data_IF_614481903737
#
_entry.id   IF_614481903737
#
_cell.length_a   1.000
_cell.length_b   1.000
_cell.length_c   1.000
_cell.angle_alpha   90.00
_cell.angle_beta   90.00
_cell.angle_gamma   90.00
#
_symmetry.space_group_name_H-M   'P 1'
#
loop_
_entity.id
_entity.type
_entity.pdbx_description
1 polymer ?
#
# COMPACT_ATOMS: atom_id res chain seq x y z
N UNK A 1 -23.94 -25.55 -2.65
CA UNK A 1 -24.94 -24.71 -3.29
C UNK A 1 -24.13 -23.47 -3.78
N UNK A 2 -24.67 -23.21 -5.48
CA UNK A 2 -23.69 -22.20 -6.07
C UNK A 2 -23.91 -20.66 -5.70
N UNK A 3 -22.56 -19.92 -5.19
CA UNK A 3 -22.73 -18.54 -4.75
C UNK A 3 -23.38 -17.89 -5.98
N UNK A 4 -24.41 -17.30 -5.95
CA UNK A 4 -24.90 -15.92 -6.56
C UNK A 4 -23.95 -15.08 -6.55
N UNK A 5 -23.38 -14.89 -7.54
CA UNK A 5 -22.64 -13.33 -7.97
C UNK A 5 -23.74 -12.44 -8.58
N UNK A 6 -24.05 -11.40 -7.74
CA UNK A 6 -24.87 -10.36 -8.08
C UNK A 6 -24.30 -9.65 -8.83
N UNK A 7 -24.25 -9.43 -10.07
CA UNK A 7 -24.03 -8.82 -10.85
C UNK A 7 -24.81 -7.31 -10.99
N UNK A 8 -24.38 -6.01 -10.10
CA UNK A 8 -25.02 -4.82 -9.98
C UNK A 8 -24.88 -4.41 -11.26
N UNK A 9 -25.36 -3.93 -11.89
CA UNK A 9 -25.11 -2.67 -13.39
C UNK A 9 -24.16 -1.67 -12.68
N UNK A 10 -23.07 -1.36 -12.56
CA UNK A 10 -22.78 -0.34 -12.04
C UNK A 10 -23.29 0.72 -13.53
N UNK A 11 -23.69 1.74 -13.33
CA UNK A 11 -23.30 3.23 -13.62
C UNK A 11 -22.58 3.86 -13.73
N UNK A 12 -21.53 4.36 -14.70
CA UNK A 12 -19.94 4.69 -14.32
C UNK A 12 -20.11 5.85 -13.68
N UNK A 13 -20.92 6.07 -12.31
CA UNK A 13 -20.89 6.90 -11.67
C UNK A 13 -18.63 7.65 -11.23
N UNK A 14 -19.08 8.59 -11.92
CA UNK A 14 -17.87 9.45 -12.01
C UNK A 14 -16.68 9.93 -10.50
N UNK A 15 -16.54 9.16 -10.07
CA UNK A 15 -15.91 8.59 -8.68
C UNK A 15 -15.58 10.39 -8.48
N UNK A 16 -15.99 10.74 -6.73
CA UNK A 16 -15.95 12.26 -6.40
C UNK A 16 -14.83 12.79 -6.55
N UNK A 17 -14.39 13.77 -6.50
CA UNK A 17 -12.96 14.15 -6.35
C UNK A 17 -12.16 14.33 -4.85
N UNK A 18 -13.00 14.46 -4.02
CA UNK A 18 -12.23 13.94 -2.81
C UNK A 18 -12.25 12.46 -2.02
N UNK A 19 -12.80 11.47 -3.06
CA UNK A 19 -12.39 9.75 -2.78
C UNK A 19 -11.03 10.09 -4.05
N UNK A 20 -10.68 10.64 -4.71
CA UNK A 20 -9.48 10.37 -5.66
C UNK A 20 -8.19 10.94 -4.63
N UNK A 21 -8.60 12.03 -3.85
CA UNK A 21 -7.65 12.60 -2.97
C UNK A 21 -7.24 11.67 -2.03
N UNK A 22 -8.03 11.16 -1.21
CA UNK A 22 -7.92 10.15 -0.40
C UNK A 22 -7.66 8.85 -1.21
N UNK A 23 -7.10 8.28 -2.37
CA UNK A 23 -6.68 7.71 -2.94
C UNK A 23 -5.02 8.19 -3.56
N UNK A 24 -4.86 9.30 -3.80
CA UNK A 24 -3.92 10.20 -4.16
C UNK A 24 -2.96 9.88 -2.49
N UNK A 25 -3.55 10.72 -1.16
CA UNK A 25 -2.95 10.00 0.11
C UNK A 25 -2.59 8.76 0.35
N UNK A 26 -3.33 7.68 0.02
CA UNK A 26 -3.01 6.48 0.33
C UNK A 26 -1.69 6.20 -0.70
N UNK A 27 -1.54 6.27 -2.29
CA UNK A 27 -0.60 6.17 -3.16
C UNK A 27 0.90 7.02 -2.29
N UNK A 28 0.44 8.09 -2.17
CA UNK A 28 1.94 8.85 -1.58
C UNK A 28 3.00 7.82 -0.37
N UNK A 29 2.09 7.09 0.31
CA UNK A 29 2.20 6.19 1.69
C UNK A 29 2.71 5.11 1.03
N UNK A 30 2.89 4.72 -0.03
CA UNK A 30 2.88 3.22 -0.63
C UNK A 30 4.62 2.89 -0.25
N UNK A 31 4.49 1.80 0.11
CA UNK A 31 5.74 1.21 0.65
C UNK A 31 6.90 1.46 2.28
N UNK A 32 6.08 2.85 2.72
CA UNK A 32 6.23 2.75 4.43
C UNK A 32 5.59 2.10 4.93
N UNK A 33 4.24 1.38 4.73
CA UNK A 33 3.70 1.23 5.65
C UNK A 33 3.60 -0.09 6.45
N UNK A 34 4.71 -0.45 6.47
CA UNK A 34 5.50 -2.11 6.28
C UNK A 34 4.47 -2.90 6.09
N UNK A 35 3.81 -3.99 6.82
CA UNK A 35 2.62 -5.37 6.29
C UNK A 35 1.45 -4.11 6.78
N UNK A 36 1.20 -3.42 6.60
CA UNK A 36 -0.41 -2.88 6.32
C UNK A 36 -0.19 -2.94 5.05
N UNK A 37 -1.72 -2.27 4.79
CA UNK A 37 -1.98 -1.45 3.49
C UNK A 37 -1.88 -0.05 3.56
N UNK A 38 -1.52 0.65 2.73
CA UNK A 38 -1.34 2.15 2.62
C UNK A 38 -2.96 2.56 2.17
N UNK A 39 -3.02 3.55 3.41
CA UNK A 39 -4.68 4.03 3.32
C UNK A 39 -5.08 5.74 3.81
N UNK A 40 -5.58 6.09 2.76
CA UNK A 40 -5.60 8.01 2.36
C UNK A 40 -7.16 7.89 3.25
N UNK A 41 -7.44 9.04 3.79
CA UNK A 41 -8.62 9.72 4.39
C UNK A 41 -9.06 11.06 4.34
N UNK A 42 -9.82 11.53 3.61
CA UNK A 42 -10.77 12.75 3.91
C UNK A 42 -11.80 13.25 4.36
N UNK A 43 -11.99 14.13 4.96
CA UNK A 43 -13.05 14.43 6.14
C UNK A 43 -13.58 16.13 5.09
N UNK A 44 -14.53 16.20 5.07
CA UNK A 44 -15.30 16.78 4.29
C UNK A 44 -16.67 17.44 4.78
N UNK A 45 -16.92 19.06 5.23
CA UNK A 45 -17.87 19.42 5.54
C UNK A 45 -18.47 20.84 4.75
N UNK A 46 -19.23 20.88 4.47
CA UNK A 46 -20.16 21.70 3.60
C UNK A 46 -19.73 21.88 2.52
N UNK A 47 -18.60 21.22 1.65
CA UNK A 47 -18.12 21.05 0.59
C UNK A 47 -16.50 21.60 0.71
N UNK A 48 -16.58 21.38 2.00
CA UNK A 48 -14.63 21.73 2.16
C UNK A 48 -13.95 21.11 3.21
N UNK A 49 -12.83 20.65 2.59
CA UNK A 49 -11.93 19.73 3.24
C UNK A 49 -11.84 19.59 4.67
N UNK A 50 -11.60 19.08 5.77
CA UNK A 50 -11.72 19.99 6.74
C UNK A 50 -10.42 18.77 7.77
N UNK A 51 -10.55 17.67 7.18
CA UNK A 51 -9.23 16.72 7.67
C UNK A 51 -8.87 16.04 6.23
N UNK A 52 -7.71 15.86 6.52
CA UNK A 52 -6.33 14.71 5.80
C UNK A 52 -6.03 13.97 7.09
N UNK A 53 -5.47 12.84 6.14
CA UNK A 53 -4.77 12.14 6.75
C UNK A 53 -4.31 10.23 5.81
N UNK A 54 -3.09 9.66 6.23
CA UNK A 54 -3.11 9.22 5.54
C UNK A 54 -1.93 8.34 6.34
N UNK A 55 -2.21 6.54 6.14
CA UNK A 55 -1.28 5.63 7.24
C UNK A 55 -0.09 6.00 7.21
N UNK A 56 0.88 6.38 7.68
CA UNK A 56 2.16 6.40 7.43
C UNK A 56 3.47 5.33 7.92
N UNK A 57 3.20 4.82 9.02
CA UNK A 57 4.01 3.64 9.36
C UNK A 57 2.77 2.87 10.35
N UNK A 58 3.28 1.18 10.39
CA UNK A 58 2.73 0.12 11.08
C UNK A 58 3.22 0.91 12.15
N UNK A 59 1.85 0.50 13.15
CA UNK A 59 1.87 0.48 14.28
C UNK A 59 1.68 2.02 14.95
N UNK A 60 1.57 3.32 14.11
CA UNK A 60 1.15 4.73 14.17
C UNK A 60 -0.66 4.82 13.78
N UNK A 61 -0.81 5.73 14.07
CA UNK A 61 -2.29 6.09 13.97
C UNK A 61 -3.00 5.81 12.54
N UNK A 62 -4.03 5.34 12.16
CA UNK A 62 -4.60 5.10 10.74
C UNK A 62 -4.99 6.55 10.25
N UNK A 63 -5.25 6.34 8.76
CA UNK A 63 -5.64 7.58 8.04
C UNK A 63 -6.93 8.36 8.64
N UNK A 64 -7.72 7.19 9.04
CA UNK A 64 -8.99 8.15 9.68
C UNK A 64 -9.14 8.59 10.62
N UNK A 65 -8.45 8.42 11.80
CA UNK A 65 -7.83 8.93 13.13
C UNK A 65 -7.42 10.31 12.86
N UNK A 66 -6.09 10.08 12.10
CA UNK A 66 -5.55 11.28 11.36
C UNK A 66 -6.31 12.33 11.23
N UNK A 67 -6.86 12.07 10.23
CA UNK A 67 -8.01 12.79 9.10
C UNK A 67 -9.14 13.48 10.27
N UNK A 68 -9.41 12.81 11.43
CA UNK A 68 -10.44 13.21 12.34
C UNK A 68 -9.82 14.18 13.56
N UNK A 69 -8.84 13.27 14.20
CA UNK A 69 -7.57 14.45 15.02
C UNK A 69 -7.62 15.94 14.41
N UNK A 70 -7.61 15.71 12.65
CA UNK A 70 -7.65 17.42 11.87
C UNK A 70 -8.48 17.99 11.90
N UNK A 71 -9.52 17.42 11.68
CA UNK A 71 -11.05 17.86 11.37
C UNK A 71 -11.22 18.47 12.92
N UNK A 72 -11.16 17.79 14.17
CA UNK A 72 -11.80 17.83 15.01
C UNK A 72 -13.32 18.32 14.73
N UNK A 73 -14.19 19.16 16.07
CA UNK A 73 -15.34 19.52 15.71
C UNK A 73 -15.72 19.91 14.69
N UNK A 74 -15.44 20.11 13.42
CA UNK A 74 -15.33 20.22 12.73
C UNK A 74 -16.25 18.94 11.37
N UNK A 75 -15.16 18.01 11.63
CA UNK A 75 -15.93 16.62 11.71
C UNK A 75 -17.78 16.15 11.40
N UNK A 76 -18.18 17.09 12.64
CA UNK A 76 -19.69 16.65 12.96
C UNK A 76 -20.71 17.02 12.14
N UNK A 77 -21.28 15.81 11.57
CA UNK A 77 -22.01 16.02 10.15
C UNK A 77 -21.37 15.65 9.41
N UNK A 78 -20.36 15.78 9.04
CA UNK A 78 -19.52 16.05 7.71
C UNK A 78 -19.56 14.45 7.38
N UNK A 79 -19.16 14.36 5.78
CA UNK A 79 -18.77 12.93 5.06
C UNK A 79 -16.98 12.30 5.48
N UNK A 80 -16.97 11.54 5.54
CA UNK A 80 -15.87 11.31 5.62
C UNK A 80 -15.28 10.22 3.92
N UNK A 81 -13.94 10.34 3.26
CA UNK A 81 -13.75 9.76 1.85
C UNK A 81 -12.53 8.56 2.53
N UNK A 82 -12.59 6.73 2.28
CA UNK A 82 -11.51 6.66 2.36
C UNK A 82 -11.31 5.74 1.44
N UNK A 83 -9.80 5.39 1.19
CA UNK A 83 -9.42 4.54 0.09
C UNK A 83 -9.86 3.19 0.27
N UNK A 84 -10.06 2.62 1.30
CA UNK A 84 -9.84 1.32 1.93
C UNK A 84 -11.27 1.51 2.97
N UNK A 85 -12.14 0.01 2.87
CA UNK A 85 -12.86 -0.17 4.32
C UNK A 85 -12.65 -0.19 5.56
N UNK A 86 -13.19 1.04 6.69
CA UNK A 86 -12.92 1.28 7.83
C UNK A 86 -12.91 -0.18 9.27
N UNK A 87 -11.33 -0.10 9.44
CA UNK A 87 -11.10 -1.47 10.56
C UNK A 87 -12.09 -1.33 11.53
N UNK A 88 -12.59 -2.66 11.98
CA UNK A 88 -13.65 -3.10 13.03
C UNK A 88 -13.00 -3.73 14.33
N UNK A 89 -11.53 -4.15 13.97
CA UNK A 89 -11.17 -4.95 14.94
C UNK A 89 -9.70 -4.46 15.77
N UNK A 90 -10.01 -4.75 17.09
CA UNK A 90 -8.37 -4.29 17.79
C UNK A 90 -7.05 -4.99 17.33
N UNK A 91 -6.39 -3.64 16.82
CA UNK A 91 -5.06 -4.23 16.75
C UNK A 91 -3.61 -3.63 17.45
N UNK A 92 -2.85 -3.12 17.19
CA UNK A 92 -1.94 -2.52 17.58
C UNK A 92 -2.62 -0.62 17.65
N UNK A 93 -3.70 -0.58 17.36
CA UNK A 93 -4.52 0.54 17.43
C UNK A 93 -6.02 0.50 17.50
N UNK A 94 -6.95 1.40 18.60
CA UNK A 94 -8.25 0.65 18.71
C UNK A 94 -9.09 1.10 16.80
N UNK A 95 -10.44 0.38 16.55
CA UNK A 95 -11.03 0.01 15.54
C UNK A 95 -11.59 1.65 15.15
N UNK A 96 -11.53 1.78 13.68
CA UNK A 96 -11.55 3.33 13.24
C UNK A 96 -13.21 3.41 13.36
N UNK A 97 -13.80 2.66 13.34
CA UNK A 97 -15.37 2.70 13.40
C UNK A 97 -15.65 3.61 14.45
N UNK A 98 -14.96 3.40 15.43
CA UNK A 98 -15.43 3.77 16.82
C UNK A 98 -14.92 5.46 16.71
N UNK A 99 -13.99 5.71 16.03
CA UNK A 99 -13.90 7.24 16.31
C UNK A 99 -14.58 7.55 15.31
N UNK A 100 -14.62 7.38 14.14
CA UNK A 100 -15.56 7.90 13.34
C UNK A 100 -17.24 8.15 14.09
N UNK A 101 -17.46 7.26 14.56
CA UNK A 101 -18.95 7.33 15.38
C UNK A 101 -19.14 8.58 16.22
N UNK A 102 -17.84 8.41 17.28
CA UNK A 102 -17.45 9.60 18.33
C UNK A 102 -16.90 11.06 17.64
N UNK A 103 -17.30 11.05 16.48
CA UNK A 103 -16.91 12.49 15.80
C UNK A 103 -18.14 12.97 15.22
N UNK A 104 -19.10 12.00 15.17
CA UNK A 104 -20.58 12.25 15.24
C UNK A 104 -20.40 12.57 13.47
N UNK A 105 -19.93 11.70 12.66
CA UNK A 105 -20.02 12.01 10.65
C UNK A 105 -21.46 11.41 10.59
N UNK A 106 -21.70 11.99 9.62
CA UNK A 106 -23.17 11.74 8.71
C UNK A 106 -23.08 10.59 7.87
N UNK A 107 -21.70 10.62 7.25
CA UNK A 107 -21.80 9.81 6.01
C UNK A 107 -20.21 8.88 6.05
N UNK A 108 -19.95 7.58 5.66
CA UNK A 108 -18.72 7.44 5.36
C UNK A 108 -18.95 6.62 3.92
N UNK A 109 -18.19 7.09 3.34
CA UNK A 109 -17.79 6.60 1.92
C UNK A 109 -17.15 5.95 1.32
N UNK A 110 -16.61 4.82 1.16
CA UNK A 110 -14.81 4.18 0.92
C UNK A 110 -14.93 3.27 -0.66
N UNK A 111 -13.49 2.97 -0.94
CA UNK A 111 -13.25 2.82 -2.46
C UNK A 111 -13.13 1.09 -2.46
N UNK A 112 -12.95 0.80 -1.64
CA UNK A 112 -12.48 -0.76 -1.29
C UNK A 112 -12.55 -1.66 -0.41
N UNK A 113 -13.29 -2.80 -0.40
CA UNK A 113 -13.57 -3.67 0.34
C UNK A 113 -13.10 -4.11 1.11
N UNK A 114 -12.41 -4.75 2.41
CA UNK A 114 -11.59 -5.06 3.17
C UNK A 114 -12.05 -6.66 3.13
N UNK A 115 -11.44 -7.47 1.90
CA UNK A 115 -11.63 -8.95 2.27
C UNK A 115 -11.22 -9.79 3.25
N UNK A 116 -10.11 -9.02 4.03
CA UNK A 116 -9.08 -10.09 4.99
C UNK A 116 -10.07 -9.94 6.18
N UNK A 117 -10.99 -9.29 6.55
CA UNK A 117 -11.23 -9.33 7.44
C UNK A 117 -13.08 -9.13 7.71
N UNK A 118 -13.30 -9.81 8.46
CA UNK A 118 -15.13 -10.03 8.80
C UNK A 118 -16.01 -8.43 8.56
N UNK A 119 -16.28 -8.22 7.40
CA UNK A 119 -17.33 -6.96 6.82
C UNK A 119 -18.64 -6.38 8.27
N UNK A 120 -18.11 -6.54 9.32
CA UNK A 120 -19.37 -5.47 10.27
C UNK A 120 -18.98 -4.01 10.12
N UNK A 121 -17.87 -3.59 9.75
CA UNK A 121 -17.93 -1.87 9.73
C UNK A 121 -19.45 -1.33 9.30
N UNK A 122 -19.88 -1.79 8.60
CA UNK A 122 -21.11 -1.61 7.47
C UNK A 122 -22.44 -1.25 8.73
N UNK A 123 -22.41 -2.60 8.78
CA UNK A 123 -23.66 -2.96 10.23
C UNK A 123 -23.02 -2.05 11.08
N UNK A 124 -22.37 -1.82 12.02
CA UNK A 124 -22.22 -0.87 12.89
C UNK A 124 -22.45 -0.21 12.90
N UNK A 125 -22.07 1.36 11.75
CA UNK A 125 -22.10 2.37 11.41
C UNK A 125 -23.21 2.77 11.60
N UNK A 126 -24.12 1.97 10.41
CA UNK A 126 -25.55 2.06 10.29
C UNK A 126 -26.05 2.20 11.59
N UNK A 127 -25.85 1.26 12.16
CA UNK A 127 -26.91 1.16 13.21
C UNK A 127 -26.40 2.27 14.97
N UNK A 128 -25.30 3.16 14.60
CA UNK A 128 -24.88 4.48 15.17
C UNK A 128 -25.21 5.64 14.00
N UNK A 129 -26.62 5.05 13.01
CA UNK A 129 -27.44 6.26 12.46
C UNK A 129 -26.61 6.96 11.17
N UNK A 130 -25.25 6.02 11.02
CA UNK A 130 -24.58 6.64 9.60
C UNK A 130 -24.69 6.41 8.56
N UNK A 131 -24.84 7.05 7.57
CA UNK A 131 -25.07 6.40 6.13
C UNK A 131 -23.63 6.10 5.74
N UNK A 132 -23.37 4.92 5.04
CA UNK A 132 -22.37 3.93 4.37
C UNK A 132 -22.82 3.87 2.66
N UNK A 133 -21.57 4.12 1.92
CA UNK A 133 -21.92 4.25 0.64
C UNK A 133 -20.28 3.72 0.01
N UNK A 134 -20.59 2.25 -0.59
CA UNK A 134 -19.19 1.53 -1.03
C UNK A 134 -19.36 2.34 -2.82
N UNK A 135 -17.77 2.84 -2.87
CA UNK A 135 -18.00 3.68 -4.34
C UNK A 135 -16.79 2.57 -4.97
N UNK A 136 -16.60 1.86 -5.51
CA UNK A 136 -15.64 1.16 -6.17
C UNK A 136 -14.80 1.53 -6.94
N UNK A 137 -13.06 1.68 -6.75
CA UNK A 137 -12.26 1.89 -7.96
C UNK A 137 -11.10 1.04 -8.37
N UNK A 138 -11.35 1.07 -9.45
CA UNK A 138 -10.33 -0.26 -9.52
C UNK A 138 -8.84 0.79 -9.69
N UNK A 139 -8.77 1.84 -9.36
CA UNK A 139 -7.89 2.25 -9.04
C UNK A 139 -6.97 2.26 -7.97
N UNK A 140 -7.87 2.30 -6.51
CA UNK A 140 -7.70 2.07 -5.10
C UNK A 140 -7.34 0.75 -5.18
N UNK A 141 -8.71 0.05 -5.51
CA UNK A 141 -8.47 -1.58 -5.19
C UNK A 141 -6.74 -1.82 -6.04
N UNK A 142 -5.66 -2.01 -7.03
CA UNK A 142 -4.88 -1.71 -7.38
C UNK A 142 -3.87 -1.68 -6.49
N UNK A 143 -4.39 -0.95 -5.27
CA UNK A 143 -3.18 -0.54 -3.93
C UNK A 143 -3.10 -1.36 -3.24
N UNK A 144 -4.32 -2.62 -3.12
CA UNK A 144 -4.71 -3.56 -2.12
C UNK A 144 -4.63 -4.79 -2.49
N UNK A 145 -4.50 -5.26 -4.10
CA UNK A 145 -4.45 -6.13 -3.97
C UNK A 145 -3.67 -7.20 -3.78
N UNK A 146 -2.17 -6.97 -4.13
CA UNK A 146 -1.08 -7.48 -3.57
C UNK A 146 -1.21 -8.36 -2.06
N UNK A 147 -1.53 -6.97 -1.01
CA UNK A 147 -1.73 -6.95 0.42
C UNK A 147 -3.16 -8.47 0.50
N UNK A 148 -4.36 -8.24 -0.18
CA UNK A 148 -5.33 -9.28 0.05
C UNK A 148 -4.73 -10.31 -0.52
N UNK A 149 -3.65 -10.98 -1.48
CA UNK A 149 -3.15 -11.89 -2.07
C UNK A 149 -2.40 -12.82 -1.34
N UNK A 150 -1.42 -11.62 -0.37
CA UNK A 150 -0.20 -12.27 0.38
C UNK A 150 -1.22 -12.44 1.83
N UNK A 151 -2.22 -11.69 2.51
CA UNK A 151 -2.98 -12.37 3.60
C UNK A 151 -4.06 -13.70 3.10
N UNK A 152 -4.37 -14.13 1.93
CA UNK A 152 -5.55 -15.12 1.54
C UNK A 152 -4.60 -16.24 1.57
N UNK A 153 -3.58 -15.69 0.32
CA UNK A 153 -2.52 -17.14 0.40
C UNK A 153 -1.29 -17.39 1.17
N UNK A 154 -1.12 -16.75 2.11
CA UNK A 154 0.07 -16.29 3.39
C UNK A 154 1.41 -16.98 2.22
N UNK A 155 1.63 -16.09 0.81
CA UNK A 155 2.60 -16.32 0.05
C UNK A 155 2.93 -14.84 -0.52
N UNK A 156 4.29 -14.33 -0.92
CA UNK A 156 4.79 -13.14 -1.37
C UNK A 156 4.56 -12.74 -2.31
N UNK A 157 3.97 -12.01 -3.40
CA UNK A 157 3.93 -11.29 -4.52
C UNK A 157 5.76 -11.01 -5.15
N UNK A 158 5.41 -11.60 -6.16
CA UNK A 158 6.83 -11.81 -6.90
C UNK A 158 6.86 -10.66 -7.94
N UNK A 159 7.58 -9.94 -7.84
CA UNK A 159 7.97 -9.14 -8.90
C UNK A 159 9.14 -9.41 -9.62
N UNK A 160 8.84 -9.80 -10.87
CA UNK A 160 10.55 -9.59 -11.93
C UNK A 160 10.76 -8.94 -12.73
N UNK A 161 12.43 -8.72 -12.40
CA UNK A 161 12.69 -7.24 -12.94
C UNK A 161 13.73 -7.83 -14.10
N UNK A 162 13.93 -7.54 -15.03
CA UNK A 162 14.69 -7.35 -16.02
C UNK A 162 14.96 -6.20 -16.76
N UNK A 163 16.49 -6.64 -17.28
CA UNK A 163 17.23 -5.36 -18.25
C UNK A 163 17.53 -6.32 -19.13
N UNK A 164 17.08 -5.56 -20.02
CA UNK A 164 17.54 -6.60 -21.73
C UNK A 164 17.87 -5.60 -22.75
N UNK A 165 18.67 -5.87 -23.60
CA UNK A 165 18.64 -5.02 -24.85
C UNK A 165 17.67 -5.24 -26.04
N UNK A 166 17.10 -4.94 -26.93
CA UNK A 166 16.22 -5.17 -27.48
C UNK A 166 16.20 -6.52 -27.87
N UNK A 167 17.59 -7.01 -28.31
CA UNK A 167 17.39 -8.39 -28.92
C UNK A 167 17.49 -9.76 -27.35
N UNK A 168 17.35 -9.14 -26.42
CA UNK A 168 17.25 -10.08 -25.25
C UNK A 168 18.57 -10.37 -24.25
N UNK A 169 19.41 -9.55 -24.80
CA UNK A 169 20.86 -9.79 -24.28
C UNK A 169 20.74 -9.03 -22.65
N UNK A 170 21.60 -9.26 -21.88
CA UNK A 170 21.71 -8.96 -20.43
C UNK A 170 22.96 -8.58 -20.27
N UNK A 171 24.35 -8.99 -21.28
CA UNK A 171 25.31 -8.42 -21.14
C UNK A 171 26.04 -8.99 -22.21
N UNK A 172 26.96 -8.30 -22.39
CA UNK A 172 28.40 -8.46 -23.41
C UNK A 172 28.87 -10.06 -23.46
N UNK A 173 29.24 -10.83 -24.61
CA UNK A 173 30.18 -11.74 -24.20
C UNK A 173 31.24 -11.62 -23.20
N UNK A 174 31.94 -10.31 -22.85
CA UNK A 174 33.14 -10.27 -21.97
C UNK A 174 32.29 -9.91 -20.92
N UNK A 175 30.87 -10.36 -20.87
CA UNK A 175 30.45 -10.07 -18.88
C UNK A 175 29.74 -8.62 -18.87
N UNK A 176 30.15 -7.72 -19.53
CA UNK A 176 29.88 -5.95 -19.41
C UNK A 176 28.32 -5.93 -19.38
N UNK A 177 27.58 -5.41 -18.47
CA UNK A 177 26.03 -5.35 -18.43
C UNK A 177 25.89 -3.83 -17.94
N UNK A 178 26.87 -3.00 -18.11
CA UNK A 178 26.31 -1.82 -17.63
C UNK A 178 26.51 -0.52 -18.83
N UNK A 179 25.68 0.13 -19.37
CA UNK A 179 24.58 0.15 -18.67
C UNK A 179 23.18 -0.01 -20.16
N UNK A 180 22.76 -0.67 -19.92
CA UNK A 180 21.49 -1.54 -21.05
C UNK A 180 20.27 -0.31 -21.39
N UNK A 181 20.34 -0.08 -19.52
CA UNK A 181 18.80 0.95 -19.49
C UNK A 181 19.47 2.30 -19.34
N UNK A 182 18.05 3.48 -19.60
CA UNK A 182 18.61 4.57 -19.42
C UNK A 182 18.20 5.29 -17.85
N UNK A 183 18.45 6.52 -17.73
CA UNK A 183 18.18 7.33 -16.28
C UNK A 183 16.90 6.91 -15.91
N UNK A 184 15.73 7.20 -16.86
CA UNK A 184 14.80 6.83 -16.40
C UNK A 184 13.98 5.68 -15.74
N UNK A 185 14.38 4.38 -16.34
CA UNK A 185 14.56 3.50 -15.92
C UNK A 185 14.89 3.00 -14.46
N UNK A 186 15.89 3.48 -14.09
CA UNK A 186 16.62 3.62 -12.75
C UNK A 186 16.06 4.40 -11.72
N UNK A 187 14.90 5.15 -11.93
CA UNK A 187 14.29 6.12 -11.13
C UNK A 187 13.22 4.98 -10.93
N UNK A 188 12.04 3.81 -11.72
CA UNK A 188 11.29 2.76 -11.90
C UNK A 188 12.09 2.11 -10.85
N UNK A 189 13.34 1.28 -11.03
CA UNK A 189 14.02 0.32 -10.26
C UNK A 189 14.02 0.65 -8.78
N UNK A 190 14.38 2.12 -8.58
CA UNK A 190 14.88 2.84 -7.20
C UNK A 190 13.20 2.52 -6.49
N UNK A 191 12.15 3.02 -7.27
CA UNK A 191 10.74 3.09 -6.86
C UNK A 191 10.64 1.71 -6.15
N UNK A 192 10.51 0.85 -7.29
CA UNK A 192 10.65 -0.88 -6.90
C UNK A 192 10.92 -1.41 -5.83
N UNK A 193 12.71 -0.58 -5.39
CA UNK A 193 12.90 -1.30 -4.16
C UNK A 193 12.81 -0.71 -2.96
N UNK A 194 11.63 0.96 -3.31
CA UNK A 194 11.11 1.35 -1.76
C UNK A 194 9.74 0.87 -1.35
N UNK A 195 8.88 0.07 -2.61
CA UNK A 195 7.54 -0.18 -2.33
C UNK A 195 7.76 -1.50 -2.07
N UNK A 196 8.73 -2.54 -2.52
CA UNK A 196 8.82 -4.08 -2.32
C UNK A 196 9.42 -4.09 -0.91
N UNK A 197 8.91 -4.77 -0.14
CA UNK A 197 9.81 -5.74 1.27
C UNK A 197 10.98 -6.36 1.80
N UNK A 198 11.71 -6.69 0.02
CA UNK A 198 12.73 -7.59 0.23
C UNK A 198 12.86 -7.72 -1.59
N UNK A 199 14.62 -7.77 -1.77
CA UNK A 199 15.33 -7.36 -2.88
C UNK A 199 15.84 -9.10 -3.15
N UNK A 200 15.78 -10.16 -4.26
CA UNK A 200 16.16 -11.53 -4.05
C UNK A 200 17.13 -11.51 -4.97
N UNK A 201 18.28 -11.92 -4.78
CA UNK A 201 19.22 -12.07 -6.07
C UNK A 201 20.18 -13.29 -5.70
N UNK A 202 20.77 -14.15 -7.19
CA UNK A 202 21.77 -14.75 -6.74
C UNK A 202 23.24 -14.66 -6.18
N UNK A 203 24.16 -15.49 -5.78
CA UNK A 203 25.03 -15.12 -5.21
C UNK A 203 25.98 -14.56 -6.30
N UNK A 204 26.26 -15.32 -7.24
CA UNK A 204 27.01 -14.63 -8.64
C UNK A 204 26.52 -13.57 -8.97
N UNK A 205 25.54 -12.56 -9.00
CA UNK A 205 25.62 -11.45 -9.21
C UNK A 205 25.79 -11.07 -8.13
N UNK A 206 26.22 -10.94 -6.48
CA UNK A 206 26.39 -10.42 -5.50
C UNK A 206 28.49 -11.01 -5.50
N UNK A 207 28.69 -11.62 -5.81
CA UNK A 207 30.62 -11.76 -6.70
C UNK A 207 30.34 -10.70 -7.62
N UNK A 208 29.95 -10.65 -8.29
CA UNK A 208 30.27 -9.75 -9.58
C UNK A 208 29.84 -8.25 -9.55
N UNK A 209 28.93 -7.99 -9.01
CA UNK A 209 29.02 -6.42 -8.85
C UNK A 209 28.41 -5.95 -7.59
N UNK A 210 28.21 -6.64 -6.68
CA UNK A 210 28.72 -6.10 -5.30
C UNK A 210 27.60 -5.15 -4.78
N UNK A 211 26.46 -5.45 -5.60
CA UNK A 211 25.59 -4.38 -5.64
C UNK A 211 25.03 -3.80 -4.16
N UNK A 212 24.64 -2.85 -3.90
CA UNK A 212 24.18 -2.28 -2.29
C UNK A 212 22.34 -2.64 -2.26
N UNK A 213 21.85 -2.46 -3.39
CA UNK A 213 20.35 -2.66 -3.63
C UNK A 213 19.49 -1.75 -2.48
N UNK A 214 20.06 -0.66 -2.09
CA UNK A 214 19.64 0.61 -1.49
C UNK A 214 18.43 1.36 -2.64
N UNK A 215 17.09 1.80 -1.97
CA UNK A 215 16.42 2.52 -2.77
C UNK A 215 16.69 3.98 -3.42
N UNK A 216 18.24 4.17 -2.79
CA UNK A 216 18.57 5.60 -3.84
C UNK A 216 17.63 7.01 -3.43
N UNK A 217 16.41 6.42 -2.89
CA UNK A 217 15.08 7.62 -2.50
C UNK A 217 15.89 8.28 -1.17
N UNK A 218 15.64 9.59 -1.04
CA UNK A 218 16.50 10.38 0.05
C UNK A 218 15.35 9.83 0.56
N UNK A 219 15.78 9.82 1.90
CA UNK A 219 14.79 8.85 3.47
C UNK A 219 13.85 8.15 2.93
N UNK A 220 13.96 7.00 2.04
CA UNK A 220 13.33 5.95 1.43
C UNK A 220 13.59 4.67 2.13
N UNK A 221 12.49 4.10 2.40
CA UNK A 221 12.93 2.70 2.77
C UNK A 221 14.02 1.66 1.99
N UNK A 222 14.72 1.18 2.55
CA UNK A 222 15.48 -0.10 1.80
C UNK A 222 14.88 -1.23 2.30
N UNK A 223 15.16 -2.23 1.34
CA UNK A 223 14.26 -3.64 0.90
C UNK A 223 15.27 -4.00 1.91
N UNK A 224 14.74 -5.28 2.43
CA UNK A 224 15.26 -6.87 3.17
C UNK A 224 16.19 -7.17 1.76
N UNK A 225 17.86 -7.14 2.18
CA UNK A 225 18.54 -7.88 0.87
C UNK A 225 18.08 -9.96 1.43
N UNK A 226 17.84 -10.39 -0.19
CA UNK A 226 17.45 -12.15 0.23
C UNK A 226 18.41 -12.67 -0.52
N UNK A 227 19.77 -12.96 -0.76
CA UNK A 227 20.57 -13.71 -0.96
C UNK A 227 20.37 -15.35 -1.03
N UNK A 228 20.09 -15.62 -2.56
CA UNK A 228 19.87 -17.30 -2.53
C UNK A 228 21.54 -17.94 -3.25
N UNK A 229 22.18 -18.47 -1.99
CA UNK A 229 23.41 -19.31 -1.93
C UNK A 229 23.47 -20.66 -1.85
N UNK A 230 24.08 -21.34 -2.73
CA UNK A 230 24.02 -23.04 -2.52
C UNK A 230 25.24 -23.35 -1.26
N UNK A 231 25.91 -22.63 -1.24
CA UNK A 231 27.23 -23.28 -0.08
C UNK A 231 26.76 -21.84 1.25
N UNK A 232 26.47 -20.85 1.10
CA UNK A 232 26.07 -19.83 2.19
C UNK A 232 27.66 -18.87 2.49
N UNK A 233 28.10 -19.04 1.37
CA UNK A 233 29.29 -18.49 1.58
C UNK A 233 29.20 -17.06 0.86
N UNK A 234 29.26 -16.18 1.73
CA UNK A 234 29.19 -14.67 1.03
C UNK A 234 30.66 -13.45 1.31
N UNK A 235 30.99 -13.48 0.69
CA UNK A 235 31.82 -12.63 0.87
C UNK A 235 31.39 -10.98 1.42
N UNK A 236 31.74 -10.89 3.05
CA UNK A 236 30.90 -10.07 3.65
C UNK A 236 31.63 -8.57 3.60
N UNK A 237 32.39 -8.34 2.50
CA UNK A 237 33.08 -7.17 2.73
C UNK A 237 32.04 -5.77 2.56
N UNK A 238 31.05 -6.42 1.77
CA UNK A 238 29.96 -5.29 1.39
C UNK A 238 28.43 -4.82 2.01
N UNK A 239 28.28 -6.23 2.83
CA UNK A 239 27.20 -6.24 3.53
C UNK A 239 27.79 -6.75 5.27
N UNK A 240 27.74 -5.63 5.74
CA UNK A 240 28.70 -5.52 7.34
C UNK A 240 27.54 -5.79 8.25
N UNK A 241 26.45 -5.95 7.85
CA UNK A 241 25.07 -6.76 8.77
C UNK A 241 24.01 -7.33 8.27
N UNK A 242 24.69 -8.78 7.73
CA UNK A 242 23.90 -9.81 7.03
C UNK A 242 23.29 -10.72 8.72
N UNK A 243 22.48 -10.71 8.99
CA UNK A 243 22.28 -11.61 10.27
C UNK A 243 22.07 -12.71 9.39
N UNK A 244 22.72 -14.15 9.74
CA UNK A 244 21.76 -15.00 9.25
C UNK A 244 20.73 -15.70 10.47
N UNK A 245 19.79 -16.16 9.11
CA UNK A 245 18.90 -16.67 10.91
C UNK A 245 19.31 -17.74 11.98
#
# INVERSE_FOLDING_TARGET
>A
MPVKQVWGFFRGDKLSEFMKYAIQLAQMVEGQTGVNPPVGSVVVKDGRIVGLGAHLKQGEKHAEVQALDMAQDKAKGGTIYISLEPCTHYGSTPPCVNKIIEHGLSKVIYAVKDTTLSSEGDIILEKAGIEVEYQYSEEAFALYEDFFKAKQHKIPEITVKVSTSLDGKQATDSGQSQWITNKAVKQDVYRLRHTHDAVLTGNGTIEADNPQYTTRIQEGKHPIRIILSKRGQIDSVSYTHLTLP
#
